data_IF_542187554190
#
_entry.id   IF_542187554190
#
_cell.length_a   1.000
_cell.length_b   1.000
_cell.length_c   1.000
_cell.angle_alpha   90.00
_cell.angle_beta   90.00
_cell.angle_gamma   90.00
#
_symmetry.space_group_name_H-M   'P 1'
#
loop_
_entity.id
_entity.type
_entity.pdbx_description
1 polymer ?
#
# COMPACT_ATOMS: atom_id res chain seq x y z
N UNK A 1 2.14 -14.48 32.75
CA UNK A 1 2.85 -15.94 32.09
C UNK A 1 2.59 -16.98 31.44
N UNK A 2 2.49 -16.61 29.90
CA UNK A 2 1.73 -17.59 29.15
C UNK A 2 3.31 -17.69 27.96
N UNK A 3 3.34 -18.44 28.54
CA UNK A 3 3.97 -19.87 28.11
C UNK A 3 3.70 -19.47 26.31
N UNK A 4 4.05 -18.77 25.30
CA UNK A 4 4.21 -19.03 24.01
C UNK A 4 4.74 -20.43 23.53
N UNK A 5 3.64 -21.50 23.54
CA UNK A 5 4.40 -23.01 22.60
C UNK A 5 5.14 -22.51 21.67
N UNK A 6 6.69 -22.94 21.69
CA UNK A 6 6.73 -22.54 20.98
C UNK A 6 6.76 -23.81 19.36
N UNK A 7 6.27 -23.45 18.41
CA UNK A 7 5.67 -24.44 17.21
C UNK A 7 7.08 -25.31 16.82
N UNK A 8 7.22 -26.26 17.23
CA UNK A 8 8.42 -26.80 16.14
C UNK A 8 8.34 -26.91 14.84
N UNK A 9 8.34 -25.97 14.17
CA UNK A 9 8.66 -26.15 12.46
C UNK A 9 9.32 -26.76 12.26
N UNK A 10 9.11 -28.25 11.47
CA UNK A 10 10.13 -28.72 11.10
C UNK A 10 10.66 -28.25 10.01
N UNK A 11 12.26 -27.94 10.11
CA UNK A 11 13.21 -27.47 8.87
C UNK A 11 12.77 -27.76 7.63
N UNK A 12 12.62 -26.60 6.71
CA UNK A 12 12.09 -26.77 5.01
C UNK A 12 12.68 -26.32 4.53
N UNK A 13 13.06 -26.60 3.07
CA UNK A 13 13.77 -25.93 2.23
C UNK A 13 12.76 -25.42 1.01
N UNK A 14 13.12 -23.93 1.46
CA UNK A 14 12.07 -22.66 1.07
C UNK A 14 13.06 -21.98 -0.04
N UNK A 15 11.95 -22.58 -1.16
CA UNK A 15 12.23 -22.12 -2.68
C UNK A 15 11.97 -20.38 -2.94
N UNK A 16 12.64 -19.44 -3.13
CA UNK A 16 12.17 -18.12 -3.20
C UNK A 16 12.11 -17.40 -4.53
N UNK A 17 11.33 -17.00 -5.22
CA UNK A 17 11.18 -16.62 -6.60
C UNK A 17 11.15 -14.87 -6.93
N UNK A 18 11.93 -14.19 -7.14
CA UNK A 18 12.26 -13.17 -6.90
C UNK A 18 12.54 -12.45 -5.68
N UNK A 19 13.75 -11.64 -5.63
CA UNK A 19 14.55 -10.57 -4.89
C UNK A 19 14.38 -9.28 -4.65
N UNK A 20 12.95 -8.72 -4.92
CA UNK A 20 13.00 -7.48 -4.67
C UNK A 20 12.13 -7.49 -3.51
N UNK A 21 11.77 -6.56 -3.22
CA UNK A 21 11.77 -6.17 -1.25
C UNK A 21 11.08 -7.43 -0.23
N UNK A 22 9.54 -7.65 -1.31
CA UNK A 22 8.60 -8.91 -0.70
C UNK A 22 9.27 -9.95 -0.73
N UNK A 23 10.29 -10.83 -1.95
CA UNK A 23 11.13 -12.01 -1.71
C UNK A 23 11.87 -11.59 -0.55
N UNK A 24 12.93 -10.87 -1.08
CA UNK A 24 13.97 -10.53 -0.23
C UNK A 24 13.87 -10.74 1.88
N UNK A 25 12.60 -10.66 2.30
CA UNK A 25 11.96 -9.79 3.36
C UNK A 25 10.95 -11.23 4.09
N UNK A 26 10.44 -11.86 2.86
CA UNK A 26 10.25 -13.61 2.91
C UNK A 26 11.15 -14.61 3.25
N UNK A 27 12.13 -14.50 2.67
CA UNK A 27 13.57 -15.36 2.74
C UNK A 27 14.10 -14.99 3.92
N UNK A 28 13.98 -13.26 4.27
CA UNK A 28 14.98 -12.80 5.93
C UNK A 28 13.80 -14.03 7.21
N UNK A 29 12.39 -13.95 6.86
CA UNK A 29 11.85 -14.68 7.78
C UNK A 29 11.71 -16.08 7.55
N UNK A 30 11.69 -16.60 6.34
CA UNK A 30 11.49 -18.24 6.87
C UNK A 30 13.30 -18.60 7.24
N UNK A 31 14.46 -18.09 7.59
CA UNK A 31 15.56 -18.00 7.98
C UNK A 31 15.37 -17.89 9.41
N UNK A 32 14.35 -17.22 10.30
CA UNK A 32 14.22 -16.67 10.97
C UNK A 32 13.58 -18.13 11.75
N UNK A 33 12.57 -18.50 11.08
CA UNK A 33 11.63 -19.61 11.53
C UNK A 33 12.56 -21.24 11.54
N UNK A 34 14.11 -21.14 11.22
CA UNK A 34 14.90 -21.87 10.81
C UNK A 34 14.69 -22.61 10.07
N UNK A 35 14.22 -21.86 8.93
CA UNK A 35 14.05 -23.12 7.35
C UNK A 35 15.51 -22.48 6.53
N UNK A 36 15.58 -23.40 5.85
CA UNK A 36 16.51 -23.45 4.24
C UNK A 36 15.84 -22.62 3.57
N UNK A 37 16.84 -21.45 2.99
CA UNK A 37 16.51 -20.47 1.78
C UNK A 37 17.17 -20.77 0.89
N UNK A 38 16.83 -20.79 -0.73
CA UNK A 38 17.12 -20.16 -1.81
C UNK A 38 16.53 -19.27 -2.12
N UNK A 39 17.26 -18.43 -3.02
CA UNK A 39 16.17 -16.91 -3.09
C UNK A 39 16.70 -16.94 -4.71
N UNK A 40 15.77 -16.73 -5.92
CA UNK A 40 16.43 -17.17 -7.16
C UNK A 40 15.43 -15.65 -7.81
N UNK A 41 16.74 -15.12 -8.55
CA UNK A 41 16.42 -13.86 -9.15
C UNK A 41 17.34 -13.76 -10.62
N UNK A 42 17.25 -13.24 -11.74
CA UNK A 42 17.66 -12.69 -12.58
C UNK A 42 19.05 -12.22 -12.42
N UNK A 43 18.56 -11.33 -11.31
CA UNK A 43 19.95 -10.01 -11.10
C UNK A 43 20.15 -10.10 -9.42
N UNK A 44 20.72 -9.44 -8.92
CA UNK A 44 20.92 -9.02 -7.82
C UNK A 44 20.07 -8.69 -7.03
N UNK A 45 20.00 -9.11 -5.18
CA UNK A 45 18.70 -8.71 -4.78
C UNK A 45 18.60 -7.19 -4.48
N UNK A 46 17.50 -6.90 -5.04
CA UNK A 46 17.14 -5.62 -4.84
C UNK A 46 17.81 -4.57 -5.73
N UNK A 47 18.47 -5.00 -6.83
CA UNK A 47 18.55 -4.61 -8.53
C UNK A 47 17.75 -4.19 -8.77
N UNK A 48 18.14 -3.28 -10.20
CA UNK A 48 17.39 -2.36 -11.31
C UNK A 48 15.70 -3.04 -11.86
N UNK A 49 16.26 -4.58 -11.77
CA UNK A 49 15.10 -5.50 -12.08
C UNK A 49 14.03 -5.17 -11.11
N UNK A 50 14.43 -5.24 -10.10
CA UNK A 50 13.00 -5.47 -9.15
C UNK A 50 11.84 -4.36 -9.47
N UNK A 51 10.49 -4.39 -9.39
CA UNK A 51 9.77 -3.56 -9.20
C UNK A 51 9.59 -2.84 -7.96
N UNK A 52 10.43 -2.92 -6.67
CA UNK A 52 10.50 -2.32 -5.87
C UNK A 52 12.15 -1.22 -5.89
N UNK A 53 12.75 -1.48 -7.35
CA UNK A 53 13.79 -0.38 -7.61
C UNK A 53 13.01 0.87 -7.71
N UNK A 54 13.59 1.82 -6.93
CA UNK A 54 13.01 3.04 -7.80
C UNK A 54 11.57 3.22 -7.55
N UNK A 55 11.08 2.58 -6.07
CA UNK A 55 9.45 2.86 -5.49
C UNK A 55 9.79 4.82 -5.00
N UNK A 56 8.40 4.74 -4.99
CA UNK A 56 8.53 6.50 -3.83
C UNK A 56 8.93 6.32 -2.73
N UNK A 57 9.13 4.90 -2.03
CA UNK A 57 9.60 4.96 -0.45
C UNK A 57 8.87 4.71 0.27
N UNK A 58 7.28 5.01 0.07
CA UNK A 58 6.32 5.50 0.62
C UNK A 58 5.75 4.34 1.80
N UNK A 59 5.90 3.96 3.43
CA UNK A 59 5.45 3.03 3.93
C UNK A 59 4.10 3.17 4.24
N UNK A 60 2.73 2.62 4.14
CA UNK A 60 1.89 3.08 4.54
C UNK A 60 0.99 2.03 5.38
N UNK A 61 0.40 2.51 6.40
CA UNK A 61 -0.29 1.52 7.09
C UNK A 61 -1.91 2.02 7.13
N UNK A 62 -2.55 3.13 6.22
CA UNK A 62 -3.26 3.67 5.93
C UNK A 62 -4.20 3.15 4.43
N UNK A 63 -3.27 2.90 3.54
CA UNK A 63 -3.71 2.36 2.16
C UNK A 63 -4.08 1.19 1.89
N UNK A 64 -5.30 1.24 2.79
CA UNK A 64 -6.85 0.11 2.86
C UNK A 64 -7.93 -0.16 1.93
N UNK A 65 -7.47 1.41 1.14
CA UNK A 65 -8.67 1.64 0.52
C UNK A 65 -8.39 0.91 -0.78
N UNK A 66 -9.00 -0.35 -1.63
CA UNK A 66 -8.84 -0.54 -2.87
C UNK A 66 -8.87 0.15 -3.79
N UNK A 67 -8.25 -0.02 -5.38
CA UNK A 67 -8.77 1.23 -6.10
C UNK A 67 -9.68 1.33 -6.62
N UNK A 68 -10.50 -0.40 -6.72
CA UNK A 68 -11.75 -0.46 -7.07
C UNK A 68 -12.79 0.33 -6.23
N UNK A 69 -13.71 1.54 -6.47
CA UNK A 69 -14.49 2.13 -5.81
C UNK A 69 -15.98 2.18 -6.57
N UNK A 70 -17.02 1.77 -5.80
CA UNK A 70 -18.23 2.25 -6.13
C UNK A 70 -18.27 3.30 -7.24
N UNK A 71 -18.96 3.40 -8.77
CA UNK A 71 -19.04 3.89 -9.40
C UNK A 71 -17.89 4.28 -10.64
N UNK A 72 -16.89 3.83 -9.88
CA UNK A 72 -15.60 3.98 -11.17
C UNK A 72 -15.98 3.66 -12.92
N UNK A 73 -16.69 3.02 -12.86
CA UNK A 73 -17.06 2.42 -14.12
C UNK A 73 -17.09 4.08 -14.97
N UNK A 74 -18.42 5.07 -14.28
CA UNK A 74 -18.95 6.12 -14.78
C UNK A 74 -17.50 6.91 -15.47
N UNK A 75 -16.37 6.80 -14.64
CA UNK A 75 -15.03 7.82 -14.98
C UNK A 75 -14.48 6.91 -16.07
N UNK A 76 -14.25 6.00 -16.00
CA UNK A 76 -13.71 4.92 -17.41
C UNK A 76 -13.16 5.72 -18.58
N UNK A 77 -14.42 6.11 -19.25
CA UNK A 77 -14.84 7.15 -20.60
C UNK A 77 -13.68 8.75 -20.46
N UNK A 78 -13.94 8.92 -19.52
CA UNK A 78 -13.25 10.25 -18.97
C UNK A 78 -11.82 9.66 -19.04
N UNK A 79 -11.48 9.03 -18.29
CA UNK A 79 -9.89 8.33 -18.47
C UNK A 79 -9.13 7.90 -19.79
N UNK A 80 -9.88 7.19 -20.44
CA UNK A 80 -9.65 6.92 -21.86
C UNK A 80 -9.93 8.16 -22.76
N UNK A 81 -10.18 9.17 -22.60
CA UNK A 81 -10.05 10.59 -23.48
C UNK A 81 -9.30 11.47 -23.36
N UNK A 82 -8.48 11.36 -21.79
CA UNK A 82 -7.13 12.16 -21.24
C UNK A 82 -6.43 11.39 -21.70
N UNK A 83 -5.13 11.76 -22.47
CA UNK A 83 -3.94 10.91 -23.03
C UNK A 83 -2.72 11.47 -21.34
N UNK A 84 -3.39 11.81 -20.58
CA UNK A 84 -2.70 11.98 -19.26
C UNK A 84 -3.08 11.22 -18.21
N UNK A 85 -4.62 10.79 -18.53
CA UNK A 85 -5.31 10.26 -17.68
C UNK A 85 -4.30 8.57 -16.90
N UNK A 86 -5.01 8.04 -16.12
CA UNK A 86 -4.65 7.22 -15.39
C UNK A 86 -5.30 6.11 -15.70
N UNK A 87 -5.78 5.74 -17.26
CA UNK A 87 -6.21 4.55 -17.96
C UNK A 87 -5.66 4.58 -18.96
N UNK A 88 -4.88 3.64 -19.64
CA UNK A 88 -4.69 3.35 -21.20
C UNK A 88 -4.91 1.85 -21.09
N UNK A 89 -5.53 1.85 -21.96
CA UNK A 89 -5.89 0.16 -22.66
C UNK A 89 -5.26 0.15 -24.48
N UNK A 90 -4.75 -0.65 -24.24
CA UNK A 90 -3.86 -1.51 -25.47
C UNK A 90 -4.95 -2.49 -26.08
N UNK A 91 -5.79 -2.00 -26.45
CA UNK A 91 -6.91 -2.39 -27.39
C UNK A 91 -7.07 -3.48 -27.92
N UNK A 92 -5.70 -4.57 -28.49
CA UNK A 92 -5.32 -5.83 -28.67
C UNK A 92 -5.53 -6.82 -27.64
N UNK A 93 -5.67 -6.54 -26.44
CA UNK A 93 -4.88 -7.26 -25.29
C UNK A 93 -6.59 -7.39 -24.52
N UNK A 94 -7.67 -6.03 -24.76
CA UNK A 94 -8.62 -6.36 -24.29
C UNK A 94 -9.82 -7.15 -23.84
N UNK A 95 -9.47 -8.26 -24.90
CA UNK A 95 -10.09 -9.60 -24.34
C UNK A 95 -9.64 -10.41 -23.77
N UNK A 96 -8.80 -10.84 -23.80
CA UNK A 96 -7.39 -11.32 -22.70
C UNK A 96 -7.40 -10.64 -21.33
N UNK A 97 -7.78 -9.21 -21.30
CA UNK A 97 -8.18 -8.54 -19.86
C UNK A 97 -9.43 -8.37 -19.48
N UNK A 98 -10.31 -8.95 -20.33
CA UNK A 98 -11.92 -8.70 -19.47
C UNK A 98 -12.41 -9.17 -18.67
N UNK A 99 -11.77 -10.91 -18.61
CA UNK A 99 -12.53 -11.37 -17.39
C UNK A 99 -11.46 -10.71 -15.92
N UNK A 100 -10.61 -10.46 -16.26
CA UNK A 100 -9.80 -9.82 -14.98
C UNK A 100 -10.64 -8.03 -14.50
N UNK A 101 -10.77 -7.78 -15.50
CA UNK A 101 -11.60 -6.28 -15.38
C UNK A 101 -12.49 -6.38 -14.88
N UNK A 102 -13.27 -7.30 -15.17
CA UNK A 102 -14.76 -7.84 -14.60
C UNK A 102 -15.00 -7.86 -13.07
N UNK A 103 -13.94 -8.88 -13.12
CA UNK A 103 -13.73 -9.28 -11.24
C UNK A 103 -13.00 -7.83 -10.66
N UNK A 104 -12.10 -6.94 -11.32
CA UNK A 104 -12.01 -5.59 -10.59
C UNK A 104 -13.25 -4.70 -10.42
N UNK A 105 -14.32 -4.87 -11.25
CA UNK A 105 -15.19 -3.85 -11.21
C UNK A 105 -15.76 -4.33 -10.48
N UNK A 106 -16.06 -5.77 -10.10
CA UNK A 106 -17.40 -6.50 -9.13
C UNK A 106 -16.61 -6.22 -7.55
N UNK A 107 -15.91 -5.78 -7.21
CA UNK A 107 -14.84 -6.26 -6.42
C UNK A 107 -15.10 -5.01 -5.37
N UNK A 108 -15.26 -3.82 -5.97
CA UNK A 108 -15.26 -2.61 -5.65
C UNK A 108 -17.01 -2.07 -6.05
N UNK A 109 -17.09 -2.65 -6.20
CA UNK A 109 -19.19 -2.53 -6.58
C UNK A 109 -20.10 -1.84 -5.84
N UNK A 110 -19.74 -2.05 -4.59
CA UNK A 110 -20.50 -1.49 -3.18
C UNK A 110 -19.43 -1.22 -2.20
N UNK A 111 -19.98 -0.27 -1.90
CA UNK A 111 -18.95 0.49 -0.42
C UNK A 111 -19.03 -0.46 0.57
N UNK A 112 -20.32 -1.65 0.84
CA UNK A 112 -20.00 -2.85 1.67
C UNK A 112 -18.35 -3.58 1.35
N UNK A 113 -18.52 -4.10 0.26
CA UNK A 113 -17.49 -4.49 -0.38
C UNK A 113 -16.06 -4.28 -0.62
N UNK A 114 -16.35 -2.46 -0.81
CA UNK A 114 -15.02 -1.80 -0.36
C UNK A 114 -14.35 -1.95 1.15
N UNK A 115 -15.58 -2.17 2.08
CA UNK A 115 -15.43 -1.74 3.64
C UNK A 115 -14.76 -3.47 3.94
N UNK A 116 -14.97 -4.39 3.47
CA UNK A 116 -14.80 -5.30 4.17
C UNK A 116 -13.45 -5.86 3.64
N UNK A 117 -12.92 -5.19 2.23
CA UNK A 117 -11.39 -5.32 1.61
C UNK A 117 -10.43 -4.76 2.45
N UNK A 118 -11.26 -3.31 2.98
CA UNK A 118 -10.39 -2.60 4.22
C UNK A 118 -10.13 -3.15 5.00
N UNK A 119 -11.16 -3.92 5.89
CA UNK A 119 -10.75 -4.77 7.15
C UNK A 119 -9.67 -5.93 7.09
N UNK A 120 -9.83 -6.32 5.86
CA UNK A 120 -8.82 -7.57 5.53
C UNK A 120 -7.44 -7.30 5.22
N UNK A 121 -7.38 -5.79 4.70
CA UNK A 121 -6.04 -5.15 4.72
C UNK A 121 -5.39 -4.49 5.77
N UNK A 122 -6.15 -4.26 6.56
CA UNK A 122 -5.81 -3.54 7.76
C UNK A 122 -4.67 -4.24 8.70
N UNK A 123 -5.20 -5.46 9.17
CA UNK A 123 -4.15 -6.05 10.10
C UNK A 123 -2.66 -6.60 9.04
N UNK A 124 -2.64 -6.68 7.96
CA UNK A 124 -1.67 -6.83 7.11
C UNK A 124 -0.64 -5.66 6.54
N UNK A 125 -1.07 -4.16 6.63
CA UNK A 125 -0.66 -3.32 6.72
C UNK A 125 -0.70 -2.65 7.70
N UNK A 126 -0.68 -2.33 9.23
CA UNK A 126 -1.07 -1.96 10.09
C UNK A 126 1.01 -1.84 11.00
N UNK A 127 1.17 -2.91 11.17
CA UNK A 127 2.71 -3.10 11.22
C UNK A 127 3.53 -2.67 10.35
N UNK A 128 3.45 -2.37 9.14
CA UNK A 128 4.54 -2.53 8.22
C UNK A 128 5.23 -1.31 8.45
N UNK A 129 5.04 -0.03 8.69
CA UNK A 129 6.46 0.71 8.78
C UNK A 129 7.14 0.42 10.15
N UNK A 130 6.50 -0.11 10.79
CA UNK A 130 7.43 -0.27 12.13
C UNK A 130 8.15 -1.69 12.09
N UNK A 131 7.84 -2.72 10.78
CA UNK A 131 8.64 -3.27 10.54
C UNK A 131 9.97 -3.39 10.13
N UNK A 132 9.24 -2.41 8.70
CA UNK A 132 10.51 -1.96 8.31
C UNK A 132 11.47 -1.06 8.73
N UNK A 133 10.91 -0.67 9.86
CA UNK A 133 12.10 0.46 10.79
C UNK A 133 13.12 -0.33 11.45
N UNK A 134 12.26 -1.62 11.97
CA UNK A 134 13.22 -2.42 12.63
C UNK A 134 14.11 -3.40 11.72
N UNK A 135 14.37 -3.67 10.35
CA UNK A 135 14.87 -4.31 9.76
C UNK A 135 15.60 -3.31 9.08
N UNK A 136 15.71 -2.01 9.12
CA UNK A 136 16.67 -1.06 9.21
C UNK A 136 17.44 -0.63 9.68
N UNK A 137 17.39 -0.94 11.41
CA UNK A 137 17.60 -0.38 12.61
C UNK A 137 18.75 -2.21 12.17
N UNK A 138 18.53 -3.28 12.24
CA UNK A 138 19.14 -4.78 12.27
C UNK A 138 20.25 -4.53 10.90
N UNK A 139 20.01 -4.03 9.91
CA UNK A 139 20.88 -3.63 8.97
C UNK A 139 22.02 -2.76 9.11
N UNK A 140 21.85 -1.69 9.87
CA UNK A 140 22.51 -0.92 10.82
C UNK A 140 22.31 0.71 9.61
N UNK A 141 21.45 1.00 9.11
CA UNK A 141 20.66 2.20 8.21
C UNK A 141 19.41 2.14 8.90
N UNK A 142 19.09 2.39 10.16
CA UNK A 142 17.91 3.12 10.71
C UNK A 142 17.39 4.83 10.23
N UNK A 143 18.27 5.34 9.20
CA UNK A 143 18.02 6.81 8.86
C UNK A 143 17.57 6.44 7.91
N UNK A 144 17.72 5.29 6.77
CA UNK A 144 16.63 5.25 5.71
C UNK A 144 15.62 5.40 5.93
N UNK A 145 14.64 5.25 7.16
CA UNK A 145 13.32 5.05 7.65
C UNK A 145 13.09 6.07 8.46
N UNK A 146 12.14 7.61 7.92
CA UNK A 146 11.79 8.52 8.67
C UNK A 146 10.75 8.80 8.90
N UNK A 147 9.79 8.96 10.12
CA UNK A 147 8.25 9.08 9.98
C UNK A 147 7.71 10.21 10.30
N UNK A 148 7.65 11.19 8.79
CA UNK A 148 7.55 12.17 8.28
C UNK A 148 6.10 12.49 8.52
N UNK A 149 5.13 11.22 7.93
CA UNK A 149 3.84 11.59 7.81
C UNK A 149 3.26 11.72 6.41
N UNK A 150 2.30 11.68 5.59
CA UNK A 150 1.54 12.37 4.47
C UNK A 150 0.13 13.42 5.08
N UNK A 151 0.47 14.31 4.52
CA UNK A 151 -0.20 15.58 4.67
C UNK A 151 -1.46 15.44 3.33
N UNK A 152 -2.62 15.13 3.24
CA UNK A 152 -3.65 14.62 2.70
C UNK A 152 -4.02 16.81 2.99
N UNK A 153 -4.48 17.15 1.45
CA UNK A 153 -4.63 18.56 1.46
C UNK A 153 -6.19 18.75 0.36
N UNK A 154 -7.02 19.64 1.42
CA UNK A 154 -8.33 19.62 0.58
C UNK A 154 -8.53 21.11 0.40
N UNK A 155 -9.40 21.40 -1.13
CA UNK A 155 -9.31 22.83 -0.71
C UNK A 155 -10.57 23.39 0.31
N UNK A 156 -11.23 22.50 0.45
CA UNK A 156 -12.46 22.61 1.70
C UNK A 156 -12.90 21.30 2.40
N UNK A 157 -13.84 21.76 3.85
CA UNK A 157 -13.93 20.59 4.29
C UNK A 157 -14.75 19.95 3.63
N UNK A 158 -15.65 20.19 3.04
CA UNK A 158 -16.58 19.37 2.23
C UNK A 158 -16.20 17.59 1.23
N UNK A 159 -15.25 18.12 0.52
CA UNK A 159 -14.96 17.07 -0.50
C UNK A 159 -13.96 15.52 0.83
N UNK A 160 -13.50 16.48 1.84
CA UNK A 160 -13.22 15.32 2.30
C UNK A 160 -14.58 14.77 3.17
N UNK A 161 -15.35 15.34 3.65
CA UNK A 161 -16.69 14.54 4.59
C UNK A 161 -17.40 13.73 3.61
N UNK A 162 -17.27 13.90 2.07
CA UNK A 162 -17.63 13.21 1.14
C UNK A 162 -16.98 12.29 0.78
N UNK A 163 -15.66 12.20 0.78
CA UNK A 163 -14.90 11.10 0.53
C UNK A 163 -15.14 9.65 0.80
N UNK A 164 -15.56 8.46 -0.09
CA UNK A 164 -15.53 7.55 1.01
C UNK A 164 -14.87 6.39 1.58
N UNK A 165 -13.84 7.13 0.83
CA UNK A 165 -12.51 6.30 0.97
C UNK A 165 -12.24 6.83 2.86
N UNK A 166 -11.71 8.40 2.95
CA UNK A 166 -11.88 8.63 4.39
C UNK A 166 -12.73 8.09 5.51
N UNK A 167 -14.56 8.08 4.84
CA UNK A 167 -15.67 7.94 5.91
C UNK A 167 -14.82 6.02 6.40
N UNK A 168 -14.14 5.29 5.00
CA UNK A 168 -14.40 3.79 5.28
C UNK A 168 -13.16 3.69 6.46
N UNK A 169 -12.14 4.48 6.18
CA UNK A 169 -11.13 4.66 6.90
C UNK A 169 -11.06 4.92 8.45
N UNK A 170 -12.11 5.96 8.96
CA UNK A 170 -12.91 5.98 10.10
C UNK A 170 -12.89 4.92 10.67
N UNK A 171 -14.15 4.11 9.77
CA UNK A 171 -14.82 3.14 10.50
C UNK A 171 -14.07 1.86 10.56
N UNK A 172 -12.74 1.64 9.86
CA UNK A 172 -11.83 0.87 10.29
C UNK A 172 -10.64 1.02 11.07
N UNK A 173 -10.99 2.03 11.84
CA UNK A 173 -10.04 2.56 13.06
C UNK A 173 -8.62 3.41 12.56
N UNK A 174 -8.71 3.80 11.69
CA UNK A 174 -7.57 4.71 11.55
C UNK A 174 -7.83 6.08 11.67
N UNK A 175 -6.87 6.13 12.55
CA UNK A 175 -6.58 7.46 13.14
C UNK A 175 -5.36 8.25 11.92
N UNK A 176 -5.93 9.74 12.18
CA UNK A 176 -5.32 11.09 11.64
C UNK A 176 -5.28 12.14 12.51
N UNK A 177 -3.98 13.27 11.81
CA UNK A 177 -4.56 14.33 12.62
C UNK A 177 -5.44 15.30 12.32
N UNK A 178 -6.23 15.98 12.27
CA UNK A 178 -6.69 17.51 11.52
C UNK A 178 -5.90 18.69 11.89
N UNK A 179 -5.68 19.32 10.92
CA UNK A 179 -4.43 20.12 11.39
C UNK A 179 -5.39 21.47 10.64
N UNK A 180 -5.43 22.41 11.23
CA UNK A 180 -6.13 23.99 10.49
C UNK A 180 -4.67 24.49 9.51
N UNK A 181 -5.34 25.56 9.05
CA UNK A 181 -4.56 26.53 7.61
C UNK A 181 -3.73 26.63 8.34
N UNK A 182 -3.77 27.25 9.51
CA UNK A 182 -2.37 27.93 10.10
C UNK A 182 -1.20 26.77 10.51
N UNK A 183 -1.75 25.66 11.17
CA UNK A 183 -0.65 24.35 11.58
C UNK A 183 -0.22 23.86 9.82
N UNK A 184 -0.80 23.80 9.41
CA UNK A 184 -0.76 23.32 7.79
C UNK A 184 0.62 24.17 7.26
N UNK A 185 0.19 25.26 7.18
CA UNK A 185 1.03 26.38 6.65
C UNK A 185 2.53 26.87 7.40
N UNK A 186 2.09 26.34 8.82
CA UNK A 186 3.75 26.40 9.44
C UNK A 186 4.66 24.99 9.01
N UNK A 187 3.69 23.73 8.79
CA UNK A 187 4.43 22.68 8.42
C UNK A 187 4.94 22.84 6.87
N UNK A 188 3.99 23.73 5.72
CA UNK A 188 4.58 23.87 4.43
C UNK A 188 3.95 24.94 4.14
N UNK A 189 5.24 25.56 4.12
CA UNK A 189 5.00 27.71 4.36
C UNK A 189 4.69 27.91 2.76
N UNK A 190 5.12 26.91 1.73
CA UNK A 190 5.24 26.90 0.10
C UNK A 190 3.92 26.76 -0.28
N UNK A 191 3.11 26.19 0.47
CA UNK A 191 1.60 25.76 0.25
C UNK A 191 0.28 26.92 -0.23
N UNK A 192 -0.14 26.86 -1.40
CA UNK A 192 -0.77 28.09 -2.43
C UNK A 192 -1.75 28.27 -0.74
N UNK A 193 -2.42 29.19 -0.69
CA UNK A 193 -3.03 29.73 0.15
C UNK A 193 -4.67 29.48 -0.09
N UNK A 194 -5.25 28.92 -1.55
CA UNK A 194 -6.64 28.25 -1.54
C UNK A 194 -6.78 27.06 -1.04
N UNK A 195 -5.53 26.55 -0.14
CA UNK A 195 -6.14 25.39 0.58
C UNK A 195 -6.26 25.79 1.97
N UNK A 196 -7.21 25.18 2.82
CA UNK A 196 -7.43 25.63 4.06
C UNK A 196 -8.38 24.87 4.94
#
# INVERSE_FOLDING_TARGET
>A
MTETSARQTCARHVAIIGAGAVGVISAIEALRDGHRVTLIDPGEPGGTQAASYGNAGWLSSHSVIPPAEPGIWKKVPKYLMDPMGPLAIRWSYLPKALPWLIRYLLSGWTEARVEATARALRPLLEDGPSLHKKLAEEAGVPDLIERNGVMHIFPSREPFDADLGWRIRKRVGIKWLELSADEMRQREPDLHPRYT
#
